data_IF_002933509814
#
_entry.id   IF_002933509814
#
_cell.length_a   1.000
_cell.length_b   1.000
_cell.length_c   1.000
_cell.angle_alpha   90.00
_cell.angle_beta   90.00
_cell.angle_gamma   90.00
#
_symmetry.space_group_name_H-M   'P 1'
#
loop_
_entity.id
_entity.type
_entity.pdbx_description
1 polymer ?
#
# COMPACT_ATOMS: atom_id res chain seq x y z
N UNK A 1 6.62 15.90 -41.90
CA UNK A 1 7.89 16.50 -40.91
C UNK A 1 6.85 16.04 -39.52
N UNK A 2 6.26 15.63 -38.71
CA UNK A 2 5.04 16.09 -37.50
C UNK A 2 6.15 15.19 -36.69
N UNK A 3 5.84 16.17 -35.48
CA UNK A 3 6.97 16.91 -34.74
C UNK A 3 6.72 15.94 -33.17
N UNK A 4 7.70 14.52 -32.81
CA UNK A 4 7.91 13.98 -31.26
C UNK A 4 6.94 14.20 -30.69
N UNK A 5 5.26 13.03 -31.06
CA UNK A 5 4.92 12.72 -29.53
C UNK A 5 5.81 12.19 -28.71
N UNK A 6 6.48 12.31 -27.58
CA UNK A 6 7.02 11.52 -26.55
C UNK A 6 6.44 10.85 -25.72
N UNK A 7 6.35 9.51 -25.97
CA UNK A 7 6.00 8.77 -25.36
C UNK A 7 6.46 8.63 -23.50
N UNK A 8 5.59 9.66 -22.30
CA UNK A 8 5.65 9.83 -21.38
C UNK A 8 5.77 8.21 -20.42
N UNK A 9 6.80 7.81 -20.41
CA UNK A 9 6.88 7.01 -19.15
C UNK A 9 6.48 7.16 -17.70
N UNK A 10 5.42 7.13 -17.14
CA UNK A 10 5.20 7.38 -15.78
C UNK A 10 5.22 5.97 -15.34
N UNK A 11 6.68 5.93 -14.02
CA UNK A 11 6.89 4.95 -13.20
C UNK A 11 6.19 5.20 -11.68
N UNK A 12 5.00 4.58 -11.48
CA UNK A 12 4.19 4.58 -10.46
C UNK A 12 4.42 2.98 -9.62
N UNK A 13 4.34 3.72 -8.63
CA UNK A 13 4.76 2.17 -7.30
C UNK A 13 3.37 2.73 -6.36
N UNK A 14 3.53 1.40 -5.11
CA UNK A 14 2.09 1.13 -4.61
C UNK A 14 2.80 1.01 -2.72
N UNK A 15 2.36 1.40 -1.94
CA UNK A 15 3.02 1.04 -0.68
C UNK A 15 1.26 -0.08 -0.23
N UNK A 16 1.52 -0.76 0.10
CA UNK A 16 0.53 -1.82 0.82
C UNK A 16 0.51 -2.65 2.10
N UNK A 17 -0.66 -1.99 2.70
CA UNK A 17 -1.07 -2.67 3.66
C UNK A 17 -1.80 -3.70 4.06
N UNK A 18 -1.86 -4.73 4.82
CA UNK A 18 -2.52 -6.08 5.13
C UNK A 18 -3.20 -6.19 6.44
N UNK A 19 -4.06 -6.51 6.42
CA UNK A 19 -4.86 -7.07 7.76
C UNK A 19 -5.63 -8.24 7.78
N UNK A 20 -5.90 -9.19 8.92
CA UNK A 20 -6.62 -10.40 8.50
C UNK A 20 -7.47 -10.28 9.72
N UNK A 21 -8.89 -10.47 9.52
CA UNK A 21 -9.93 -10.80 10.68
C UNK A 21 -9.50 -12.04 11.08
N UNK A 22 -10.08 -11.79 12.40
CA UNK A 22 -9.40 -12.96 13.52
C UNK A 22 -9.65 -12.74 15.03
N UNK A 23 -9.88 -13.35 16.02
CA UNK A 23 -10.09 -12.97 17.12
C UNK A 23 -9.83 -11.84 17.89
N UNK A 24 -8.50 -11.00 17.35
CA UNK A 24 -8.06 -9.58 17.64
C UNK A 24 -8.77 -8.68 16.97
N UNK A 25 -9.08 -8.83 15.56
CA UNK A 25 -9.42 -8.25 14.84
C UNK A 25 -11.08 -8.75 13.90
N UNK A 26 -11.69 -8.09 15.10
CA UNK A 26 -13.14 -8.71 15.04
C UNK A 26 -14.33 -7.76 14.39
N UNK A 27 -14.07 -6.75 14.00
CA UNK A 27 -14.96 -6.00 13.09
C UNK A 27 -14.07 -5.05 11.99
N UNK A 28 -15.02 -4.52 11.23
CA UNK A 28 -14.95 -4.02 10.13
C UNK A 28 -13.78 -2.99 10.29
N UNK A 29 -13.93 -1.60 11.53
CA UNK A 29 -12.95 -0.70 11.17
C UNK A 29 -11.66 -0.71 11.90
N UNK A 30 -11.56 -2.25 12.75
CA UNK A 30 -10.32 -2.01 13.85
C UNK A 30 -9.61 -2.73 12.08
N UNK A 31 -10.18 -3.54 11.57
CA UNK A 31 -9.56 -4.32 10.41
C UNK A 31 -9.18 -3.15 9.15
N UNK A 32 -9.65 -2.14 8.84
CA UNK A 32 -9.36 -0.80 8.14
C UNK A 32 -8.24 -0.18 8.73
N UNK A 33 -8.41 -0.07 9.64
CA UNK A 33 -7.55 0.86 10.79
C UNK A 33 -6.16 -0.06 10.63
N UNK A 34 -6.01 -1.41 11.12
CA UNK A 34 -4.67 -1.97 10.88
C UNK A 34 -3.85 -2.51 9.68
N UNK A 35 -4.97 -2.42 8.13
CA UNK A 35 -4.66 -2.35 6.97
C UNK A 35 -3.69 -1.18 7.06
N UNK A 36 -4.21 -0.05 6.94
CA UNK A 36 -3.73 1.71 6.86
C UNK A 36 -2.79 1.65 8.05
N UNK A 37 -2.32 1.16 8.86
CA UNK A 37 -1.27 1.66 9.60
C UNK A 37 -0.53 0.18 9.18
N UNK A 38 -0.54 -0.52 8.93
CA UNK A 38 0.31 -1.32 7.72
C UNK A 38 0.88 -0.52 6.43
N UNK A 39 0.11 0.03 5.80
CA UNK A 39 0.33 0.68 4.94
C UNK A 39 1.48 1.49 5.04
N UNK A 40 0.91 2.12 6.34
CA UNK A 40 2.09 3.38 6.79
C UNK A 40 3.25 3.14 7.13
N UNK A 41 3.63 1.78 7.69
CA UNK A 41 4.57 1.21 7.83
C UNK A 41 5.47 0.80 6.45
N UNK A 42 4.65 0.35 5.16
CA UNK A 42 5.57 0.53 4.24
C UNK A 42 5.53 1.62 3.58
N UNK A 43 5.17 2.54 3.59
CA UNK A 43 5.27 4.14 3.00
C UNK A 43 6.66 4.68 3.46
N UNK A 44 6.72 4.53 5.04
CA UNK A 44 7.40 4.84 5.77
C UNK A 44 9.27 3.81 5.66
N UNK A 45 8.97 2.69 5.29
CA UNK A 45 10.04 1.91 5.00
C UNK A 45 11.05 1.25 4.26
N UNK A 46 10.51 2.47 2.88
CA UNK A 46 10.70 2.18 1.42
C UNK A 46 9.87 2.32 0.14
N UNK A 47 8.71 2.34 1.15
CA UNK A 47 7.41 2.29 -0.16
C UNK A 47 8.18 0.92 -1.22
N UNK A 48 7.11 0.75 -2.21
CA UNK A 48 7.36 -0.24 -3.25
C UNK A 48 7.29 -1.66 -2.80
N UNK A 49 6.63 -1.37 -1.38
CA UNK A 49 6.83 -2.77 -0.53
C UNK A 49 5.01 -3.38 0.30
N UNK A 50 4.84 -4.56 0.61
CA UNK A 50 3.77 -4.80 1.32
C UNK A 50 4.25 -5.00 2.84
N UNK A 51 3.41 -4.45 3.75
CA UNK A 51 3.34 -4.43 5.35
C UNK A 51 2.07 -5.87 5.22
N UNK A 52 2.21 -6.42 6.49
CA UNK A 52 1.56 -7.29 7.01
C UNK A 52 1.23 -7.19 8.54
N UNK A 53 0.03 -6.44 9.21
CA UNK A 53 -0.26 -6.17 10.47
C UNK A 53 0.53 -7.33 11.12
N UNK A 54 0.79 -6.40 12.26
CA UNK A 54 1.63 -7.47 13.30
C UNK A 54 2.82 -8.23 13.25
N UNK A 55 3.59 -8.39 11.94
CA UNK A 55 4.50 -8.85 11.47
C UNK A 55 5.89 -7.70 11.71
#
# INVERSE_FOLDING_TARGET
KNLFQADYLLNVSVSIGVAMYDETCKNLDILIDHADQAMYKAKHSGRNQVHVWGS
#
